data_IF_087392479713
#
_entry.id   IF_087392479713
#
_cell.length_a   1.000
_cell.length_b   1.000
_cell.length_c   1.000
_cell.angle_alpha   90.00
_cell.angle_beta   90.00
_cell.angle_gamma   90.00
#
_symmetry.space_group_name_H-M   'P 1'
#
loop_
_entity.id
_entity.type
_entity.pdbx_description
1 polymer ?
#
# COMPACT_ATOMS: atom_id res chain seq x y z
N UNK A 1 20.49 13.11 -16.43
CA UNK A 1 21.59 13.67 -16.41
C UNK A 1 22.73 12.58 -16.73
N UNK A 2 23.26 11.44 -15.60
CA UNK A 2 23.87 10.47 -15.60
C UNK A 2 23.74 9.35 -15.84
N UNK A 3 22.74 8.73 -16.60
CA UNK A 3 21.91 7.20 -17.21
C UNK A 3 21.60 7.13 -15.97
N UNK A 4 21.02 5.03 -15.92
CA UNK A 4 20.32 4.62 -15.28
C UNK A 4 21.09 4.34 -14.43
N UNK A 5 22.26 3.60 -14.85
CA UNK A 5 22.97 2.56 -14.05
C UNK A 5 23.70 3.32 -12.34
N UNK A 6 24.32 4.54 -13.12
CA UNK A 6 24.94 5.34 -12.09
C UNK A 6 23.68 6.34 -11.42
N UNK A 7 22.30 6.43 -11.82
CA UNK A 7 21.09 7.00 -10.83
C UNK A 7 21.24 5.44 -9.71
N UNK A 8 21.13 4.50 -10.05
CA UNK A 8 20.67 3.08 -9.43
C UNK A 8 21.84 2.84 -8.46
N UNK A 9 23.02 2.89 -8.94
CA UNK A 9 24.14 2.63 -8.05
C UNK A 9 24.41 4.10 -7.12
N UNK A 10 24.24 5.37 -7.56
CA UNK A 10 24.06 6.55 -6.18
C UNK A 10 22.43 6.63 -5.34
N UNK A 11 21.33 5.62 -5.55
CA UNK A 11 20.22 4.94 -4.91
C UNK A 11 21.06 4.19 -3.95
N UNK A 12 21.74 3.28 -4.44
CA UNK A 12 21.98 2.24 -3.35
C UNK A 12 23.37 2.59 -2.32
N UNK A 13 23.71 3.88 -2.59
CA UNK A 13 24.80 4.20 -1.91
C UNK A 13 24.11 5.22 -0.54
N UNK A 14 23.05 5.92 -1.21
CA UNK A 14 21.93 6.42 -0.16
C UNK A 14 21.40 5.70 0.31
N UNK A 15 20.70 4.41 0.31
CA UNK A 15 20.47 3.22 0.79
C UNK A 15 21.17 2.72 2.45
N UNK A 16 21.96 2.16 1.76
CA UNK A 16 23.16 2.39 2.50
C UNK A 16 23.75 2.80 3.61
N UNK A 17 24.18 4.11 3.44
CA UNK A 17 24.44 5.20 4.01
C UNK A 17 23.36 5.78 4.93
N UNK A 18 21.96 5.57 4.80
CA UNK A 18 21.13 5.61 5.72
C UNK A 18 20.38 4.35 6.77
N UNK A 19 20.75 3.21 6.30
CA UNK A 19 20.47 1.83 6.90
C UNK A 19 21.81 2.17 7.60
N UNK A 20 22.96 2.50 7.42
CA UNK A 20 24.13 2.38 8.61
C UNK A 20 24.08 3.93 9.73
N UNK A 21 23.30 5.20 9.32
CA UNK A 21 22.96 5.80 10.08
C UNK A 21 21.75 5.50 10.85
N UNK A 22 21.26 4.60 10.61
CA UNK A 22 19.71 4.26 11.38
C UNK A 22 20.43 3.01 12.02
N UNK A 23 21.37 2.30 11.69
CA UNK A 23 22.02 0.99 12.44
C UNK A 23 22.65 1.61 13.86
N UNK A 24 23.20 2.75 13.21
CA UNK A 24 24.47 3.23 14.70
C UNK A 24 24.04 4.57 15.68
N UNK A 25 22.54 4.77 14.90
CA UNK A 25 21.88 5.85 16.01
C UNK A 25 22.04 6.39 16.96
N UNK A 26 22.29 7.31 18.16
CA UNK A 26 22.26 7.50 19.57
C UNK A 26 21.11 7.94 19.74
N UNK A 27 20.55 8.52 19.28
CA UNK A 27 19.12 9.49 19.20
C UNK A 27 18.48 9.26 18.02
N UNK A 28 16.58 9.80 18.21
CA UNK A 28 15.82 9.25 17.59
C UNK A 28 16.23 10.30 15.92
N UNK A 29 16.57 11.39 16.58
CA UNK A 29 16.80 12.51 15.53
C UNK A 29 17.81 11.98 14.15
N UNK A 30 18.79 11.10 14.97
CA UNK A 30 19.88 10.59 13.97
C UNK A 30 19.06 9.91 12.92
N UNK A 31 18.45 8.72 13.86
CA UNK A 31 17.04 8.25 13.02
C UNK A 31 15.82 8.47 11.89
N UNK A 32 16.06 10.19 12.26
CA UNK A 32 15.19 10.69 11.10
C UNK A 32 16.39 11.05 9.97
N UNK A 33 17.42 11.42 10.29
CA UNK A 33 18.29 12.01 9.04
C UNK A 33 18.88 10.59 8.00
N UNK A 34 18.76 9.21 9.23
CA UNK A 34 18.71 7.72 8.36
C UNK A 34 17.84 7.74 7.16
N UNK A 35 16.60 7.69 7.92
CA UNK A 35 14.87 7.87 7.17
C UNK A 35 15.34 8.81 6.23
N UNK A 36 15.60 10.10 5.95
CA UNK A 36 15.47 10.68 4.87
C UNK A 36 17.22 10.21 3.98
N UNK A 37 17.66 9.69 4.08
CA UNK A 37 18.74 9.40 3.57
C UNK A 37 18.11 7.65 2.17
N UNK A 38 17.24 6.81 2.84
CA UNK A 38 16.72 5.75 2.33
C UNK A 38 15.54 6.34 1.76
N UNK A 39 14.91 7.22 2.33
CA UNK A 39 13.87 8.33 1.52
C UNK A 39 14.18 8.44 -0.15
N UNK A 40 15.26 9.24 -0.30
CA UNK A 40 16.08 9.83 -1.01
C UNK A 40 16.48 8.22 -2.23
N UNK A 41 17.01 7.45 -1.93
CA UNK A 41 17.39 6.51 -2.22
C UNK A 41 15.86 5.47 -2.56
N UNK A 42 15.07 5.37 -2.02
CA UNK A 42 13.75 4.58 -2.71
C UNK A 42 13.22 5.86 -3.33
N UNK A 43 12.88 6.92 -3.14
CA UNK A 43 12.81 7.64 -4.37
C UNK A 43 13.31 8.04 -5.80
N UNK A 44 14.58 7.74 -5.99
CA UNK A 44 15.61 7.25 -6.82
C UNK A 44 15.17 6.23 -7.92
N UNK A 45 15.45 4.79 -6.61
CA UNK A 45 15.48 3.68 -7.21
C UNK A 45 13.64 3.04 -7.51
N UNK A 46 12.85 3.41 -6.39
CA UNK A 46 11.35 2.90 -6.90
C UNK A 46 11.08 3.07 -8.92
N UNK A 47 11.42 4.66 -8.90
CA UNK A 47 11.54 5.27 -10.11
C UNK A 47 12.37 4.22 -11.26
N UNK A 48 13.81 4.63 -11.25
CA UNK A 48 14.77 3.97 -12.15
C UNK A 48 15.15 2.83 -12.74
N UNK A 49 14.42 2.27 -11.31
CA UNK A 49 14.34 0.18 -11.62
C UNK A 49 13.34 -0.12 -13.11
N UNK A 50 12.34 -0.28 -12.39
CA UNK A 50 10.96 -0.31 -13.65
C UNK A 50 11.33 0.04 -15.07
N UNK A 51 12.15 1.29 -15.55
CA UNK A 51 12.84 2.01 -16.26
C UNK A 51 13.68 1.34 -17.55
N UNK A 52 14.68 0.89 -15.95
CA UNK A 52 15.84 0.44 -16.73
C UNK A 52 15.53 -1.54 -17.22
N UNK A 53 14.74 -1.85 -16.60
CA UNK A 53 14.06 -3.15 -17.08
C UNK A 53 13.40 -2.94 -18.23
N UNK A 54 12.52 -1.98 -18.37
CA UNK A 54 11.36 -1.55 -19.95
C UNK A 54 12.01 -1.54 -20.72
N UNK A 55 13.60 -0.53 -20.82
CA UNK A 55 14.23 -0.30 -21.87
C UNK A 55 15.23 -1.47 -22.17
N UNK A 56 15.36 -2.05 -21.64
CA UNK A 56 16.42 -3.38 -21.98
C UNK A 56 15.77 -4.62 -22.20
N UNK A 57 14.32 -4.92 -21.66
CA UNK A 57 13.39 -5.73 -22.14
C UNK A 57 12.61 -5.54 -22.90
N UNK A 58 12.68 -6.94 -24.41
CA UNK A 58 12.29 -7.39 -25.22
C UNK A 58 10.23 -7.29 -25.30
N UNK A 59 10.00 -6.48 -26.31
CA UNK A 59 8.61 -6.33 -26.02
C UNK A 59 7.27 -6.70 -25.78
N UNK A 60 7.70 -8.62 -26.32
CA UNK A 60 6.46 -9.55 -26.19
C UNK A 60 6.67 -9.58 -24.80
N UNK A 61 7.57 -9.60 -23.50
CA UNK A 61 7.96 -10.18 -22.20
C UNK A 61 8.12 -8.58 -21.25
N UNK A 62 8.16 -7.86 -21.87
CA UNK A 62 8.00 -6.60 -21.14
C UNK A 62 7.36 -6.19 -20.01
N UNK A 63 6.29 -6.81 -19.77
CA UNK A 63 5.25 -6.53 -18.67
C UNK A 63 5.78 -7.47 -17.61
N UNK A 64 6.03 -8.39 -17.64
CA UNK A 64 6.36 -9.62 -16.96
C UNK A 64 7.68 -9.30 -16.20
N UNK A 65 8.65 -8.96 -17.33
CA UNK A 65 9.86 -8.59 -16.78
C UNK A 65 9.59 -6.97 -15.98
N UNK A 66 8.92 -6.56 -15.79
CA UNK A 66 8.98 -5.20 -15.06
C UNK A 66 8.12 -5.36 -13.84
N UNK A 67 7.16 -6.45 -14.29
CA UNK A 67 6.42 -7.06 -12.98
C UNK A 67 6.96 -7.36 -11.55
N UNK A 68 8.46 -8.09 -12.47
CA UNK A 68 9.47 -8.46 -11.18
C UNK A 68 9.34 -7.42 -10.17
N UNK A 69 9.73 -6.28 -10.55
CA UNK A 69 9.86 -5.20 -9.23
C UNK A 69 8.93 -5.01 -8.50
N UNK A 70 7.95 -5.11 -8.72
CA UNK A 70 6.53 -5.34 -7.63
C UNK A 70 6.60 -6.01 -6.96
N UNK A 71 7.28 -7.81 -7.38
CA UNK A 71 6.88 -8.81 -6.96
C UNK A 71 8.44 -8.43 -5.71
N UNK A 72 9.13 -8.14 -6.28
CA UNK A 72 10.75 -7.77 -5.22
C UNK A 72 10.34 -6.65 -3.85
N UNK A 73 9.36 -5.82 -4.45
CA UNK A 73 8.83 -4.74 -3.56
C UNK A 73 8.21 -4.98 -2.49
N UNK A 74 6.93 -6.45 -3.28
CA UNK A 74 5.75 -7.18 -1.97
C UNK A 74 6.62 -8.09 -1.90
N UNK A 75 8.04 -8.45 -1.93
CA UNK A 75 8.62 -9.87 -1.21
C UNK A 75 9.30 -9.33 -0.12
N UNK A 76 10.20 -8.05 -0.41
CA UNK A 76 10.68 -7.40 0.80
C UNK A 76 10.17 -6.75 1.77
N UNK A 77 8.77 -6.56 1.46
CA UNK A 77 7.64 -6.12 2.47
C UNK A 77 7.52 -7.76 3.83
N UNK A 78 7.23 -8.19 2.72
CA UNK A 78 6.70 -9.98 3.62
C UNK A 78 8.13 -10.00 4.42
N UNK A 79 9.56 -9.88 3.75
CA UNK A 79 10.59 -10.24 4.53
C UNK A 79 11.10 -9.63 5.44
N UNK A 80 11.00 -8.19 5.60
CA UNK A 80 11.04 -7.14 6.58
C UNK A 80 9.91 -7.53 7.88
N UNK A 81 8.61 -8.54 7.35
CA UNK A 81 8.11 -8.56 9.12
C UNK A 81 8.49 -9.89 9.10
N UNK A 82 9.05 -11.24 8.55
CA UNK A 82 10.14 -11.78 9.05
C UNK A 82 10.99 -11.79 10.18
N UNK A 83 11.97 -10.37 9.72
CA UNK A 83 13.05 -10.27 10.12
C UNK A 83 12.59 -9.71 11.62
N UNK A 84 10.93 -8.60 11.43
CA UNK A 84 11.07 -7.89 12.31
C UNK A 84 10.48 -9.03 13.24
N UNK A 85 9.31 -10.09 13.03
CA UNK A 85 8.82 -11.00 13.88
C UNK A 85 10.38 -11.65 14.92
N UNK A 86 11.59 -12.07 13.88
CA UNK A 86 12.15 -12.64 14.26
C UNK A 86 13.15 -12.12 15.59
N UNK A 87 14.08 -10.63 15.22
CA UNK A 87 14.88 -10.03 16.14
C UNK A 87 13.64 -9.25 17.23
N UNK A 88 12.43 -9.63 17.54
CA UNK A 88 11.84 -8.97 18.78
C UNK A 88 11.63 -9.33 19.91
N UNK A 89 12.51 -10.72 19.95
CA UNK A 89 13.09 -11.04 20.79
C UNK A 89 14.91 -11.07 21.54
N UNK A 90 14.94 -10.27 20.65
CA UNK A 90 16.82 -9.97 20.79
C UNK A 90 17.12 -9.22 21.81
N UNK A 91 17.75 -8.76 22.20
CA UNK A 91 18.12 -7.45 22.82
C UNK A 91 19.45 -6.39 22.01
N UNK A 92 18.66 -5.21 21.58
CA UNK A 92 19.28 -4.25 20.79
C UNK A 92 18.46 -4.60 19.30
N UNK A 93 17.57 -5.31 19.20
CA UNK A 93 16.40 -5.57 18.92
C UNK A 93 15.86 -4.46 17.16
N UNK A 94 16.02 -3.10 17.51
CA UNK A 94 15.92 -2.08 16.32
C UNK A 94 16.75 -1.75 15.99
N UNK A 95 18.02 -1.93 15.98
CA UNK A 95 19.32 -1.35 15.00
C UNK A 95 19.34 -2.85 13.98
N UNK A 96 18.86 -4.02 14.96
CA UNK A 96 19.03 -4.91 13.56
C UNK A 96 18.21 -4.97 12.15
N UNK A 97 16.86 -4.82 13.26
CA UNK A 97 15.77 -4.07 11.75
C UNK A 97 15.97 -3.22 10.76
N UNK A 98 16.66 -2.46 11.45
CA UNK A 98 16.94 -1.22 10.38
C UNK A 98 17.98 -2.06 9.81
N UNK A 99 19.47 -1.78 10.41
CA UNK A 99 20.42 -2.48 9.97
C UNK A 99 20.52 -3.24 8.75
N UNK A 100 20.12 -4.55 8.56
CA UNK A 100 19.81 -5.66 7.24
C UNK A 100 19.52 -5.03 6.26
N UNK A 101 18.60 -3.88 6.50
CA UNK A 101 17.76 -3.88 5.36
C UNK A 101 19.37 -3.04 4.27
N UNK A 102 20.32 -2.82 5.09
CA UNK A 102 20.86 -2.28 4.02
C UNK A 102 21.79 -3.18 3.43
N UNK A 103 21.56 -4.94 3.56
CA UNK A 103 22.42 -6.69 2.96
C UNK A 103 21.98 -6.30 1.28
N UNK A 104 20.39 -6.15 0.98
CA UNK A 104 20.17 -6.25 -0.27
C UNK A 104 20.67 -5.17 -1.40
N UNK A 105 20.52 -3.80 -0.53
CA UNK A 105 20.89 -2.99 -1.47
C UNK A 105 22.70 -3.08 -1.63
N UNK A 106 23.67 -3.64 -0.83
CA UNK A 106 25.06 -3.66 -1.34
C UNK A 106 24.85 -4.61 -1.92
N UNK A 107 23.94 -6.04 -2.04
CA UNK A 107 24.01 -6.82 -3.19
C UNK A 107 23.43 -6.17 -4.47
N UNK A 108 22.45 -5.43 -4.56
CA UNK A 108 22.53 -5.07 -5.46
C UNK A 108 23.78 -3.52 -6.45
N UNK A 109 24.29 -3.06 -5.23
CA UNK A 109 25.62 -1.83 -5.80
C UNK A 109 26.79 -2.94 -6.75
N UNK A 110 26.82 -3.86 -5.97
CA UNK A 110 27.39 -5.24 -6.43
C UNK A 110 27.31 -5.53 -7.78
N UNK A 111 26.40 -6.04 -7.98
CA UNK A 111 25.48 -6.48 -9.23
C UNK A 111 25.40 -5.46 -9.82
N UNK A 112 25.13 -4.22 -9.43
CA UNK A 112 25.13 -3.07 -10.47
C UNK A 112 26.55 -2.89 -11.41
N UNK A 113 27.46 -2.98 -11.38
CA UNK A 113 28.86 -3.30 -11.51
C UNK A 113 28.87 -4.15 -12.81
N UNK A 114 28.22 -5.25 -13.06
CA UNK A 114 28.73 -5.93 -14.11
C UNK A 114 27.50 -5.34 -15.08
N UNK A 115 26.50 -4.57 -14.79
CA UNK A 115 25.24 -4.41 -15.60
C UNK A 115 25.94 -3.56 -16.46
N UNK A 116 25.32 -3.55 -17.87
CA UNK A 116 25.53 -2.52 -19.28
C UNK A 116 24.62 -0.69 -18.58
N UNK A 117 24.84 -0.32 -19.35
CA UNK A 117 23.92 0.98 -19.46
C UNK A 117 22.29 1.21 -20.62
N UNK A 118 21.54 1.50 -19.79
CA UNK A 118 19.98 1.63 -20.59
C UNK A 118 20.04 2.70 -21.25
N UNK A 119 19.34 2.70 -22.44
CA UNK A 119 19.63 3.32 -23.74
C UNK A 119 18.42 4.64 -23.53
N UNK A 120 17.34 4.12 -23.22
CA UNK A 120 16.01 5.69 -23.72
C UNK A 120 14.91 5.55 -22.53
N UNK A 121 14.96 6.71 -21.60
CA UNK A 121 14.22 7.14 -20.40
C UNK A 121 12.60 7.01 -20.22
N UNK A 122 12.00 6.74 -19.57
CA UNK A 122 10.32 7.00 -18.84
C UNK A 122 8.75 7.03 -19.47
N UNK A 123 7.43 6.65 -18.51
CA UNK A 123 6.36 7.07 -17.72
C UNK A 123 4.82 7.02 -18.20
N UNK A 124 3.45 7.29 -17.62
CA UNK A 124 3.04 7.51 -16.72
C UNK A 124 2.64 7.07 -15.43
N UNK A 125 2.52 7.34 -13.89
CA UNK A 125 2.35 6.68 -12.88
C UNK A 125 1.40 7.09 -11.62
N UNK A 126 0.18 8.62 -11.79
CA UNK A 126 -0.31 8.91 -10.05
C UNK A 126 -1.39 8.55 -9.84
N UNK A 127 -2.11 7.95 -10.51
CA UNK A 127 -3.59 6.88 -9.87
C UNK A 127 -3.63 5.20 -8.92
N UNK A 128 -2.19 5.10 -8.81
CA UNK A 128 -2.11 3.83 -7.57
C UNK A 128 -2.18 4.45 -6.34
N UNK A 129 -1.65 5.75 -6.23
CA UNK A 129 -1.59 6.11 -4.37
C UNK A 129 -2.75 6.46 -3.86
N UNK A 130 -4.09 6.98 -4.91
CA UNK A 130 -5.35 7.21 -4.15
C UNK A 130 -6.28 6.25 -3.71
N UNK A 131 -5.44 4.64 -4.56
CA UNK A 131 -6.40 3.96 -4.21
C UNK A 131 -5.76 3.21 -2.47
N UNK A 132 -4.69 3.89 -1.86
CA UNK A 132 -4.44 3.52 -0.33
C UNK A 132 -3.81 2.72 0.09
N UNK A 133 -3.15 1.77 -0.63
CA UNK A 133 -2.91 0.09 -0.71
C UNK A 133 -1.65 0.88 0.31
N UNK A 134 -0.92 1.36 0.00
CA UNK A 134 0.44 1.57 1.25
C UNK A 134 -0.18 1.93 2.31
N UNK A 135 -0.89 2.88 2.56
CA UNK A 135 -2.18 2.63 3.99
C UNK A 135 -2.42 2.01 4.53
N UNK A 136 -2.81 1.56 4.11
CA UNK A 136 -3.81 -0.20 4.31
C UNK A 136 -2.49 -1.42 4.62
N UNK A 137 -1.54 -1.37 3.84
CA UNK A 137 -0.40 -1.81 4.53
C UNK A 137 0.38 -1.60 5.66
N UNK A 138 0.88 -0.03 5.50
CA UNK A 138 1.16 0.45 6.94
C UNK A 138 0.77 0.45 8.07
N UNK A 139 -0.50 0.90 8.22
CA UNK A 139 -1.69 0.36 9.17
C UNK A 139 -2.29 -1.19 9.45
N UNK A 140 -2.32 -1.52 8.34
CA UNK A 140 -3.01 -3.34 8.41
C UNK A 140 -3.15 -3.37 10.13
N UNK A 141 -2.08 -3.54 11.12
CA UNK A 141 -2.16 -3.86 12.45
C UNK A 141 -3.52 -3.57 12.82
N UNK A 142 -3.24 -1.84 12.96
CA UNK A 142 -4.37 -0.84 13.74
C UNK A 142 -5.18 -1.25 12.45
N UNK A 143 -6.05 -1.72 11.47
CA UNK A 143 -7.16 -1.93 10.82
C UNK A 143 -7.70 -3.24 11.70
N UNK A 144 -6.69 -4.21 12.17
CA UNK A 144 -6.83 -5.42 12.63
C UNK A 144 -7.55 -5.19 14.06
N UNK A 145 -7.06 -3.99 14.90
CA UNK A 145 -6.92 -4.12 15.98
C UNK A 145 -8.65 -2.73 15.60
N UNK A 146 -8.80 -2.19 15.24
CA UNK A 146 -10.20 -1.64 14.90
C UNK A 146 -11.35 -2.62 14.26
N UNK A 147 -10.71 -3.40 14.05
CA UNK A 147 -11.63 -4.86 13.57
C UNK A 147 -12.39 -5.89 14.55
N UNK A 148 -11.52 -5.47 16.31
CA UNK A 148 -11.53 -6.14 17.65
C UNK A 148 -11.36 -7.22 18.00
N UNK A 149 -9.86 -7.24 17.58
CA UNK A 149 -8.53 -8.33 17.80
C UNK A 149 -7.95 -7.84 19.01
N UNK A 150 -7.56 -7.65 20.20
CA UNK A 150 -7.63 -7.62 21.37
C UNK A 150 -5.58 -7.48 21.08
N UNK A 151 -5.01 -8.73 20.80
CA UNK A 151 -3.58 -8.96 20.99
C UNK A 151 -2.77 -8.48 19.34
N UNK A 152 -1.63 -8.02 20.36
CA UNK A 152 -0.46 -7.49 19.40
C UNK A 152 -0.01 -8.64 18.73
N UNK A 153 0.32 -9.70 19.07
CA UNK A 153 0.87 -10.89 18.92
C UNK A 153 -0.24 -11.64 16.68
N UNK A 154 -1.50 -11.41 17.52
CA UNK A 154 -2.12 -12.21 16.50
C UNK A 154 -2.22 -10.74 15.43
N UNK A 155 -2.22 -9.18 15.73
CA UNK A 155 -2.53 -8.55 14.47
C UNK A 155 -1.24 -8.21 13.82
N UNK A 156 -0.03 -9.03 14.42
CA UNK A 156 1.54 -9.24 13.70
C UNK A 156 1.05 -10.62 12.93
N UNK A 157 0.82 -11.47 13.23
CA UNK A 157 0.62 -12.75 12.49
C UNK A 157 0.03 -12.34 11.47
N UNK A 158 -1.70 -12.07 11.34
CA UNK A 158 -2.39 -11.56 10.59
C UNK A 158 -1.98 -10.53 9.58
N UNK A 159 -1.02 -9.29 10.24
CA UNK A 159 -0.11 -8.39 9.23
C UNK A 159 1.26 -9.18 8.19
N UNK A 160 1.30 -10.31 8.80
CA UNK A 160 2.24 -11.26 7.62
C UNK A 160 1.33 -12.11 6.65
N UNK A 161 0.23 -12.35 6.80
CA UNK A 161 -0.89 -12.96 5.85
C UNK A 161 -0.95 -11.94 4.58
N UNK A 162 -1.63 -10.64 5.09
CA UNK A 162 -1.84 -9.57 4.10
C UNK A 162 -0.30 -9.27 3.21
N UNK A 163 0.52 -9.15 3.55
CA UNK A 163 1.98 -9.22 3.03
C UNK A 163 1.74 -10.33 2.52
N UNK A 164 2.02 -11.98 2.26
CA UNK A 164 1.97 -12.88 1.79
C UNK A 164 0.91 -13.05 1.49
N UNK A 165 -0.19 -12.38 0.59
CA UNK A 165 -1.30 -12.39 -0.17
C UNK A 165 -0.91 -11.29 -0.97
N UNK A 166 -0.23 -10.27 -0.76
CA UNK A 166 0.35 -8.59 -1.82
C UNK A 166 1.38 -9.78 -2.54
N UNK A 167 2.55 -10.53 -1.66
CA UNK A 167 3.13 -11.02 -3.01
C UNK A 167 2.93 -12.30 -3.82
N UNK A 168 1.78 -12.89 -3.51
CA UNK A 168 1.04 -13.95 -4.05
C UNK A 168 0.45 -13.17 -5.59
N UNK A 169 -0.17 -11.99 -5.46
CA UNK A 169 -0.77 -11.44 -6.15
C UNK A 169 0.25 -10.96 -7.06
N UNK A 170 1.26 -10.37 -6.48
CA UNK A 170 2.65 -10.15 -7.64
C UNK A 170 3.00 -10.83 -8.59
N UNK A 171 3.05 -12.25 -8.12
CA UNK A 171 2.94 -13.76 -9.04
C UNK A 171 2.61 -13.57 -9.75
N UNK A 172 0.63 -13.89 -9.39
CA UNK A 172 -0.45 -13.70 -10.36
C UNK A 172 -0.11 -12.59 -11.74
N UNK A 173 0.47 -11.32 -10.78
CA UNK A 173 0.42 -10.18 -12.28
C UNK A 173 1.48 -10.83 -13.61
N UNK A 174 2.24 -11.09 -12.88
CA UNK A 174 4.08 -11.47 -14.10
C UNK A 174 3.29 -12.67 -15.25
N UNK A 175 2.33 -13.80 -14.40
CA UNK A 175 2.25 -14.43 -15.39
C UNK A 175 0.94 -13.97 -16.60
N UNK A 176 0.02 -13.06 -16.18
CA UNK A 176 -1.14 -13.05 -16.63
C UNK A 176 -1.00 -11.60 -17.15
N UNK A 177 0.13 -10.46 -17.24
CA UNK A 177 0.20 -8.93 -17.45
C UNK A 177 0.46 -9.44 -19.35
N UNK A 178 1.10 -9.72 -19.38
CA UNK A 178 1.44 -10.51 -21.25
C UNK A 178 -0.14 -11.17 -21.74
N UNK A 179 -0.60 -11.79 -21.10
CA UNK A 179 -1.86 -12.23 -21.56
C UNK A 179 -2.82 -11.52 -22.20
N UNK A 180 -3.24 -11.05 -20.64
CA UNK A 180 -4.56 -10.23 -20.44
C UNK A 180 -4.95 -8.87 -20.90
N UNK A 181 -3.49 -8.01 -20.68
CA UNK A 181 -3.55 -6.88 -21.31
C UNK A 181 -3.52 -5.83 -20.26
N UNK A 182 -2.91 -5.03 -20.24
CA UNK A 182 -3.03 -3.88 -19.16
C UNK A 182 -3.68 -3.13 -18.79
N UNK A 183 -4.78 -2.26 -19.41
CA UNK A 183 -6.39 -1.98 -19.40
C UNK A 183 -7.14 -2.93 -18.72
N UNK A 184 -7.27 -4.34 -19.03
CA UNK A 184 -8.29 -4.93 -18.56
C UNK A 184 -7.54 -5.48 -17.21
N UNK A 185 -6.62 -5.77 -17.13
CA UNK A 185 -6.01 -5.79 -15.40
C UNK A 185 -6.59 -5.03 -14.38
N UNK A 186 -6.15 -3.44 -15.06
CA UNK A 186 -6.19 -2.27 -14.15
C UNK A 186 -7.74 -2.50 -14.00
N UNK A 187 -8.71 -2.29 -14.90
CA UNK A 187 -10.38 -2.24 -14.96
C UNK A 187 -10.74 -3.44 -13.57
N UNK A 188 -10.54 -4.28 -13.64
CA UNK A 188 -10.78 -6.19 -13.08
C UNK A 188 -10.50 -5.53 -11.88
N UNK A 189 -9.40 -5.15 -11.45
CA UNK A 189 -8.97 -4.46 -10.53
C UNK A 189 -9.29 -3.80 -9.54
N UNK A 190 -9.52 -2.19 -10.25
CA UNK A 190 -10.33 -1.14 -9.67
C UNK A 190 -11.46 -1.69 -9.15
N UNK A 191 -12.45 -2.58 -10.06
CA UNK A 191 -14.06 -2.99 -9.52
C UNK A 191 -13.42 -4.16 -8.55
N UNK A 192 -12.77 -4.41 -8.02
CA UNK A 192 -12.39 -5.35 -7.66
C UNK A 192 -12.23 -4.38 -6.01
N UNK A 193 -11.46 -3.46 -6.06
CA UNK A 193 -11.30 -2.52 -5.46
C UNK A 193 -12.43 -1.63 -5.14
N UNK A 194 -13.02 -1.66 -5.50
CA UNK A 194 -14.71 -0.86 -5.47
C UNK A 194 -15.13 -1.18 -4.53
N UNK A 195 -15.44 -2.77 -4.65
CA UNK A 195 -16.54 -3.74 -4.08
C UNK A 195 -15.79 -4.39 -2.80
N UNK A 196 -14.43 -4.57 -2.96
CA UNK A 196 -13.94 -4.65 -1.19
C UNK A 196 -14.15 -3.75 -0.25
N UNK A 197 -13.55 -2.21 -0.78
CA UNK A 197 -13.68 -1.45 0.10
C UNK A 197 -15.65 -0.89 0.82
N UNK A 198 -16.40 -1.21 -0.64
CA UNK A 198 -17.49 -1.04 0.16
C UNK A 198 -17.80 -2.13 1.33
N UNK A 199 -17.20 -3.22 0.89
CA UNK A 199 -17.91 -4.16 1.43
C UNK A 199 -17.47 -4.32 3.32
N UNK A 200 -15.83 -3.66 3.31
CA UNK A 200 -14.84 -2.92 4.49
C UNK A 200 -15.92 -2.13 5.24
N UNK A 201 -16.37 -0.59 4.35
CA UNK A 201 -16.83 -0.06 4.83
C UNK A 201 -18.45 -0.33 5.43
N UNK A 202 -19.64 -1.03 4.88
CA UNK A 202 -20.27 -1.92 5.13
C UNK A 202 -20.18 -2.28 5.93
N UNK A 203 -19.38 -3.08 6.62
CA UNK A 203 -18.94 -4.36 7.89
C UNK A 203 -18.65 -3.23 9.36
N UNK A 204 -17.46 -2.28 8.86
CA UNK A 204 -17.16 -1.48 10.01
C UNK A 204 -18.41 -0.76 10.59
N UNK A 205 -19.63 -0.32 9.47
CA UNK A 205 -20.48 0.66 9.21
C UNK A 205 -21.58 -0.48 10.79
N UNK A 206 -21.97 -2.05 10.25
CA UNK A 206 -22.42 -3.05 11.37
C UNK A 206 -22.19 -3.00 12.28
N UNK A 207 -20.56 -3.32 12.55
CA UNK A 207 -19.71 -3.44 13.53
C UNK A 207 -19.93 -2.02 14.73
N UNK A 208 -20.32 -0.96 13.77
CA UNK A 208 -20.71 0.03 14.67
C UNK A 208 -22.06 0.52 15.38
N UNK A 209 -22.51 0.04 14.49
CA UNK A 209 -24.23 -0.25 15.01
C UNK A 209 -24.70 -1.23 15.76
N UNK A 210 -23.81 -2.43 16.12
CA UNK A 210 -24.11 -3.34 16.70
C UNK A 210 -22.76 -3.84 17.61
N UNK A 211 -22.14 -2.54 18.23
CA UNK A 211 -21.00 -2.49 19.16
C UNK A 211 -22.26 -2.82 21.02
N UNK A 212 -21.28 -3.59 21.65
CA UNK A 212 -21.82 -4.01 22.94
C UNK A 212 -22.22 -2.85 23.39
N UNK A 213 -23.44 -2.04 24.38
CA UNK A 213 -23.68 -1.20 25.15
C UNK A 213 -22.49 -0.89 26.22
N UNK A 214 -22.67 -0.13 26.52
CA UNK A 214 -21.94 0.28 28.33
C UNK A 214 -23.35 -0.09 29.16
N UNK A 215 -22.80 -0.93 30.33
CA UNK A 215 -23.73 -0.92 31.42
C UNK A 215 -23.09 0.08 32.63
N UNK A 216 -24.37 0.93 33.32
CA UNK A 216 -23.69 1.39 34.72
C UNK A 216 -23.43 0.31 35.90
N UNK A 217 -24.34 -0.97 35.32
CA UNK A 217 -23.88 -1.78 36.84
C UNK A 217 -22.71 -2.37 36.23
N UNK A 218 -21.89 -2.97 34.63
CA UNK A 218 -20.96 -3.30 35.20
C UNK A 218 -19.93 -2.03 35.12
N UNK A 219 -20.34 -1.05 35.48
CA UNK A 219 -19.09 0.49 35.48
C UNK A 219 -19.24 0.44 36.86
N UNK A 220 -20.01 0.87 37.51
CA UNK A 220 -19.94 0.54 39.12
C UNK A 220 -18.92 0.31 40.20
N UNK A 221 -18.35 -0.99 39.98
CA UNK A 221 -17.55 -1.43 40.55
C UNK A 221 -15.79 -1.21 39.82
N UNK A 222 -15.59 -0.42 39.55
CA UNK A 222 -14.72 0.49 38.19
C UNK A 222 -14.83 2.35 38.61
N UNK A 223 -16.17 2.46 39.89
CA UNK A 223 -16.34 3.94 40.04
C UNK A 223 -14.86 4.74 40.12
N UNK A 224 -13.76 4.49 40.78
CA UNK A 224 -12.43 5.49 40.94
C UNK A 224 -11.74 5.14 39.83
N UNK A 225 -12.09 4.83 38.51
CA UNK A 225 -11.02 4.23 37.00
C UNK A 225 -11.97 4.45 35.73
N UNK A 226 -13.34 5.41 35.91
CA UNK A 226 -14.05 5.34 35.12
C UNK A 226 -13.61 6.21 33.95
N UNK A 227 -13.69 6.43 32.77
CA UNK A 227 -13.74 7.45 32.01
C UNK A 227 -14.07 8.58 32.02
N UNK A 228 -13.45 9.81 31.80
CA UNK A 228 -13.83 10.99 32.96
C UNK A 228 -14.77 11.67 31.71
N UNK A 229 -15.01 11.45 30.76
CA UNK A 229 -16.00 12.01 30.09
C UNK A 229 -17.36 11.12 30.33
N UNK A 230 -17.61 9.94 30.78
CA UNK A 230 -18.61 8.67 30.76
C UNK A 230 -19.84 9.59 31.52
N UNK A 231 -20.87 9.50 31.14
CA UNK A 231 -22.34 10.30 32.38
C UNK A 231 -23.34 8.80 31.55
N UNK A 232 -23.54 7.58 33.13
CA UNK A 232 -24.70 7.36 33.25
C UNK A 232 -26.03 7.15 32.34
N UNK A 233 -26.60 8.72 32.30
CA UNK A 233 -27.72 9.06 32.37
C UNK A 233 -27.75 8.90 30.21
N UNK A 234 -27.16 8.81 29.62
CA UNK A 234 -26.98 8.71 28.26
C UNK A 234 -26.72 7.02 27.98
N UNK A 235 -27.11 7.14 27.12
CA UNK A 235 -27.32 5.34 26.52
C UNK A 235 -25.24 5.51 25.70
N UNK A 236 -24.50 4.50 26.26
CA UNK A 236 -23.54 4.76 25.56
C UNK A 236 -23.31 3.19 24.49
N UNK A 237 -22.82 3.52 23.94
CA UNK A 237 -22.13 2.22 23.35
C UNK A 237 -20.38 1.80 23.55
N UNK A 238 -20.28 0.84 23.11
CA UNK A 238 -18.42 0.76 23.32
C UNK A 238 -17.68 1.79 22.33
N UNK A 239 -18.63 1.90 20.74
CA UNK A 239 -18.11 2.59 20.12
C UNK A 239 -17.79 4.65 20.77
N UNK A 240 -18.60 4.34 21.37
CA UNK A 240 -18.93 6.35 21.85
C UNK A 240 -17.95 6.49 23.26
N UNK A 241 -17.61 5.05 23.96
CA UNK A 241 -16.73 4.90 25.24
C UNK A 241 -15.08 5.25 24.80
N UNK A 242 -14.91 4.54 23.26
CA UNK A 242 -13.69 4.64 22.51
C UNK A 242 -13.54 5.79 21.84
N UNK A 243 -14.42 6.47 21.21
CA UNK A 243 -14.84 8.24 20.61
C UNK A 243 -14.82 9.15 21.75
N UNK A 244 -15.22 9.13 22.59
CA UNK A 244 -14.83 10.24 23.44
C UNK A 244 -13.62 10.85 24.31
N UNK A 245 -12.87 10.29 24.82
CA UNK A 245 -11.33 10.33 24.54
C UNK A 245 -10.26 9.33 24.50
N UNK A 246 -9.25 9.59 24.27
CA UNK A 246 -8.53 8.80 23.44
C UNK A 246 -7.65 8.35 24.69
N UNK A 247 -7.56 8.36 25.89
CA UNK A 247 -7.68 8.23 27.15
C UNK A 247 -8.94 7.28 27.22
N UNK A 248 -9.58 6.61 26.69
CA UNK A 248 -10.50 5.77 27.61
C UNK A 248 -10.74 4.37 26.52
N UNK A 249 -11.06 3.58 27.59
CA UNK A 249 -11.25 1.94 27.13
C UNK A 249 -12.72 1.25 27.26
N UNK A 250 -12.94 0.39 26.53
CA UNK A 250 -13.74 -0.53 26.81
C UNK A 250 -13.38 -2.07 27.55
N UNK A 251 -13.76 -1.71 28.88
CA UNK A 251 -13.96 -3.58 29.45
C UNK A 251 -14.70 -4.41 29.24
N UNK A 252 -14.58 -5.57 28.63
CA UNK A 252 -15.94 -6.27 28.22
C UNK A 252 -16.41 -7.43 29.23
N UNK A 253 -17.68 -7.91 28.84
CA UNK A 253 -18.08 -8.98 29.58
C UNK A 253 -17.65 -10.19 29.88
N UNK A 254 -17.19 -10.60 31.13
CA UNK A 254 -16.61 -12.04 31.09
C UNK A 254 -17.62 -13.38 30.25
N UNK A 255 -16.37 -13.77 29.87
CA UNK A 255 -16.85 -15.10 28.64
C UNK A 255 -17.31 -14.83 27.47
N UNK A 256 -17.98 -13.51 27.74
CA UNK A 256 -18.95 -12.72 25.96
C UNK A 256 -18.74 -11.29 26.29
N UNK A 257 -17.53 -11.06 25.01
CA UNK A 257 -17.28 -9.81 24.90
C UNK A 257 -18.09 -9.13 24.05
N UNK A 258 -19.69 -9.43 23.55
CA UNK A 258 -21.11 -8.96 22.66
C UNK A 258 -21.89 -8.33 23.61
N UNK A 259 -21.84 -8.62 25.26
CA UNK A 259 -22.32 -8.53 26.36
C UNK A 259 -22.36 -6.88 26.44
N UNK A 260 -23.52 -6.35 27.54
CA UNK A 260 -22.95 -5.16 28.01
C UNK A 260 -21.69 -4.91 29.21
N UNK A 261 -20.85 -4.28 28.79
CA UNK A 261 -19.76 -3.81 29.39
C UNK A 261 -18.92 -2.49 29.80
N UNK A 262 -18.20 -2.31 30.46
CA UNK A 262 -18.01 -0.75 31.17
C UNK A 262 -16.72 0.04 30.65
N UNK A 263 -16.85 1.27 30.51
CA UNK A 263 -15.80 2.31 30.00
C UNK A 263 -15.06 2.76 31.36
N UNK A 264 -13.64 2.61 30.86
CA UNK A 264 -12.88 3.00 31.95
C UNK A 264 -12.06 3.88 31.53
N UNK A 265 -10.87 4.20 32.18
CA UNK A 265 -9.83 4.97 31.51
C UNK A 265 -8.75 4.02 31.24
N UNK A 266 -7.88 4.65 29.95
CA UNK A 266 -7.22 4.00 29.46
C UNK A 266 -5.57 3.96 29.99
N UNK A 267 -5.30 3.26 31.10
CA UNK A 267 -3.75 3.11 32.24
C UNK A 267 -3.61 1.66 32.11
N UNK A 268 -2.25 1.13 32.35
CA UNK A 268 -1.79 0.08 32.64
C UNK A 268 -2.77 -0.42 34.15
N UNK A 269 -3.05 -0.33 34.67
CA UNK A 269 -3.77 -0.51 35.95
C UNK A 269 -5.26 -0.61 35.75
N UNK A 270 -6.21 -0.15 35.09
CA UNK A 270 -7.28 -0.38 34.61
C UNK A 270 -7.66 -1.62 33.38
N UNK A 271 -6.22 -1.62 32.45
CA UNK A 271 -5.97 -3.03 31.96
C UNK A 271 -5.81 -3.93 32.65
N UNK A 272 -4.90 -3.94 33.63
CA UNK A 272 -5.04 -5.33 34.82
C UNK A 272 -5.78 -5.10 35.30
N UNK A 273 -6.51 -4.60 35.98
CA UNK A 273 -7.94 -4.82 37.01
C UNK A 273 -8.62 -5.94 35.70
N UNK A 274 -9.15 -5.00 34.90
CA UNK A 274 -10.16 -5.53 33.42
C UNK A 274 -9.30 -7.02 33.64
N UNK A 275 -8.20 -7.55 33.77
CA UNK A 275 -7.71 -9.04 33.21
C UNK A 275 -7.78 -9.65 34.25
N UNK A 276 -7.26 -9.04 35.63
CA UNK A 276 -7.62 -9.83 36.57
C UNK A 276 -9.09 -10.36 36.82
N UNK A 277 -9.87 -9.77 36.51
CA UNK A 277 -11.61 -9.99 36.36
C UNK A 277 -11.77 -11.20 35.18
N UNK A 278 -10.83 -11.35 34.40
CA UNK A 278 -10.85 -12.55 33.73
C UNK A 278 -11.34 -11.49 32.18
N UNK A 279 -11.93 -10.42 32.23
CA UNK A 279 -12.14 -9.58 31.14
C UNK A 279 -10.74 -9.43 29.47
N UNK A 280 -11.52 -9.38 28.84
CA UNK A 280 -11.11 -8.67 27.61
C UNK A 280 -10.79 -6.91 27.60
N UNK A 281 -9.99 -6.23 27.91
CA UNK A 281 -9.66 -4.73 27.40
C UNK A 281 -9.37 -4.80 25.70
N UNK A 282 -10.41 -3.52 25.50
CA UNK A 282 -10.62 -3.13 24.18
C UNK A 282 -10.29 -1.20 24.57
N UNK A 283 -9.38 -0.92 23.49
CA UNK A 283 -8.51 0.35 23.31
C UNK A 283 -8.91 0.56 21.83
N UNK A 284 -8.61 0.19 20.87
CA UNK A 284 -9.16 1.27 19.59
C UNK A 284 -10.23 0.58 18.86
N UNK A 285 -10.75 -0.77 19.16
CA UNK A 285 -11.95 -0.93 18.58
C UNK A 285 -12.71 -2.10 19.28
N UNK A 286 -13.81 -2.32 19.07
CA UNK A 286 -15.14 -2.80 19.71
C UNK A 286 -15.18 -4.70 19.41
N UNK A 287 -15.58 -4.71 20.38
CA UNK A 287 -15.85 -6.93 20.02
C UNK A 287 -16.78 -6.59 18.88
N UNK A 288 -16.82 -7.39 17.82
CA UNK A 288 -18.11 -7.72 16.82
C UNK A 288 -18.33 -9.06 16.21
N UNK A 289 -19.75 -9.22 15.98
CA UNK A 289 -19.62 -10.78 15.15
C UNK A 289 -18.85 -10.63 13.89
N UNK A 290 -18.59 -9.21 12.99
CA UNK A 290 -18.11 -9.40 11.68
C UNK A 290 -16.99 -9.25 11.83
N UNK A 291 -16.23 -8.95 12.66
CA UNK A 291 -14.45 -8.96 13.12
C UNK A 291 -13.72 -9.78 11.42
N UNK A 292 -14.20 -11.17 11.67
CA UNK A 292 -14.04 -12.45 10.10
C UNK A 292 -14.16 -11.79 8.74
N UNK A 293 -15.19 -10.88 8.65
CA UNK A 293 -15.86 -10.65 7.54
C UNK A 293 -15.00 -9.18 6.81
N UNK A 294 -14.80 -8.43 7.52
CA UNK A 294 -13.92 -7.37 7.49
C UNK A 294 -12.72 -7.88 7.30
N UNK A 295 -11.56 -8.89 7.71
CA UNK A 295 -10.63 -9.87 7.41
C UNK A 295 -10.29 -10.40 6.63
N UNK A 296 -11.45 -10.76 5.76
CA UNK A 296 -11.51 -11.42 4.76
C UNK A 296 -11.84 -10.81 3.64
N UNK A 297 -12.66 -9.44 3.84
CA UNK A 297 -12.64 -8.27 2.66
C UNK A 297 -11.48 -7.42 2.89
N UNK A 298 -10.52 -7.47 3.83
CA UNK A 298 -8.92 -6.99 3.57
C UNK A 298 -8.38 -8.23 2.94
N UNK A 299 -8.66 -9.44 3.41
CA UNK A 299 -7.44 -10.04 2.34
C UNK A 299 -7.71 -9.80 0.78
N UNK A 300 -9.13 -9.92 0.42
CA UNK A 300 -9.73 -10.23 -0.80
C UNK A 300 -9.73 -8.09 -1.61
N UNK A 301 -9.40 -7.35 -1.08
CA UNK A 301 -8.91 -6.01 -1.46
C UNK A 301 -7.91 -6.27 -2.07
N UNK A 302 -6.84 -6.47 -1.17
CA UNK A 302 -5.30 -6.83 -1.39
C UNK A 302 -5.03 -7.65 -2.89
N UNK A 303 -5.86 -9.06 -2.88
CA UNK A 303 -5.58 -9.67 -3.65
C UNK A 303 -6.06 -9.25 -5.31
N UNK A 304 -6.98 -8.42 -4.71
CA UNK A 304 -8.00 -7.70 -6.01
C UNK A 304 -6.64 -6.58 -6.52
N UNK A 305 -6.09 -5.75 -5.57
CA UNK A 305 -5.18 -4.72 -6.31
C UNK A 305 -3.71 -5.33 -6.50
N UNK A 306 -3.25 -5.85 -5.72
CA UNK A 306 -1.83 -6.66 -6.50
C UNK A 306 -1.62 -6.69 -7.72
N UNK A 307 -2.47 -7.56 -8.56
CA UNK A 307 -2.36 -8.27 -10.20
C UNK A 307 -2.59 -6.84 -10.86
N UNK A 308 -3.35 -5.83 -10.52
CA UNK A 308 -3.62 -4.83 -11.52
C UNK A 308 -2.92 -3.40 -11.05
N UNK A 309 -4.07 -2.85 -10.28
CA UNK A 309 -3.15 -1.99 -9.59
C UNK A 309 -2.30 -1.81 -8.69
N UNK A 310 -1.40 -2.37 -8.29
CA UNK A 310 0.04 -2.72 -7.97
C UNK A 310 1.27 -2.70 -8.84
N UNK A 311 0.51 -3.36 -9.70
CA UNK A 311 1.91 -3.59 -10.95
C UNK A 311 1.73 -3.01 -12.33
N UNK A 312 0.25 -2.73 -12.28
CA UNK A 312 0.24 -2.17 -14.04
C UNK A 312 0.45 -0.86 -14.38
N UNK A 313 -0.07 -0.03 -13.07
CA UNK A 313 0.70 1.26 -13.13
C UNK A 313 1.87 1.35 -13.33
N UNK A 314 2.57 0.81 -12.92
CA UNK A 314 4.50 0.72 -13.22
C UNK A 314 5.08 0.66 -14.61
N UNK A 315 3.94 -0.35 -15.34
CA UNK A 315 4.17 -1.17 -16.62
C UNK A 315 3.65 -0.11 -17.67
N UNK A 316 2.40 -0.01 -17.52
CA UNK A 316 1.96 1.68 -18.25
C UNK A 316 2.91 2.56 -18.43
N UNK A 317 2.89 3.05 -17.13
CA UNK A 317 4.55 3.86 -17.15
C UNK A 317 5.44 3.63 -17.69
N UNK A 318 6.22 2.83 -18.07
CA UNK A 318 7.20 2.41 -18.38
C UNK A 318 7.35 2.43 -20.06
N UNK A 319 6.02 2.00 -20.57
CA UNK A 319 5.23 2.14 -21.80
C UNK A 319 4.68 3.38 -22.77
N UNK A 320 3.83 4.10 -21.72
CA UNK A 320 3.06 5.42 -22.86
C UNK A 320 4.03 6.82 -22.96
N UNK A 321 4.92 6.97 -22.55
CA UNK A 321 5.28 8.23 -23.02
C UNK A 321 6.36 8.15 -24.42
N UNK A 322 6.73 9.13 -24.71
CA UNK A 322 7.88 9.33 -26.26
C UNK A 322 9.21 9.70 -25.70
N UNK A 323 10.01 8.96 -26.04
CA UNK A 323 11.34 8.86 -25.51
C UNK A 323 12.24 9.98 -25.28
N UNK A 324 11.54 10.91 -25.83
CA UNK A 324 12.35 12.34 -25.23
C UNK A 324 12.12 13.16 -24.19
N UNK A 325 10.56 13.49 -23.77
CA UNK A 325 10.17 13.98 -22.36
C UNK A 325 10.18 13.34 -21.29
N UNK A 326 9.95 11.80 -21.86
CA UNK A 326 9.73 10.67 -20.60
C UNK A 326 10.57 10.74 -19.31
N UNK A 327 11.18 10.89 -19.20
CA UNK A 327 12.47 11.29 -18.03
C UNK A 327 12.52 12.22 -16.50
N UNK A 328 11.60 13.17 -17.73
CA UNK A 328 11.24 14.77 -16.54
C UNK A 328 9.79 14.24 -16.34
N UNK A 329 8.95 13.88 -17.37
CA UNK A 329 7.68 13.40 -17.27
C UNK A 329 7.27 12.42 -16.10
N UNK A 330 8.75 11.62 -15.83
CA UNK A 330 8.85 10.26 -15.07
C UNK A 330 9.27 10.73 -13.20
N UNK A 331 10.48 11.82 -13.31
CA UNK A 331 10.54 13.18 -11.83
C UNK A 331 9.07 13.54 -11.58
N UNK A 332 8.55 14.03 -12.33
CA UNK A 332 7.25 14.28 -12.14
C UNK A 332 5.95 13.23 -11.27
N UNK A 333 5.55 12.32 -11.98
CA UNK A 333 4.49 11.57 -11.75
C UNK A 333 5.11 10.37 -10.78
N UNK A 334 6.36 10.24 -10.67
CA UNK A 334 7.26 9.69 -9.08
C UNK A 334 6.58 10.89 -7.75
N UNK A 335 7.10 11.97 -7.70
CA UNK A 335 7.16 12.63 -6.95
C UNK A 335 5.55 12.54 -6.78
N UNK A 336 4.49 12.96 -7.87
CA UNK A 336 2.68 12.79 -7.69
C UNK A 336 3.14 11.57 -6.73
N UNK A 337 3.54 10.21 -7.14
CA UNK A 337 3.04 9.30 -6.61
C UNK A 337 3.64 9.13 -4.76
N UNK A 338 5.08 9.59 -4.73
CA UNK A 338 5.36 9.84 -3.42
C UNK A 338 4.64 10.77 -2.46
N UNK A 339 4.13 11.76 -3.08
CA UNK A 339 3.14 13.22 -1.90
C UNK A 339 1.78 12.31 -1.87
N UNK A 340 1.21 11.93 -3.29
CA UNK A 340 0.53 11.14 -2.95
C UNK A 340 -0.06 10.25 -1.78
N UNK A 341 0.94 9.35 -1.39
CA UNK A 341 1.43 8.56 -0.65
C UNK A 341 1.50 8.93 0.65
N UNK A 342 2.00 10.29 0.67
CA UNK A 342 2.15 10.70 1.85
C UNK A 342 1.16 11.28 2.41
N UNK A 343 0.23 12.22 1.84
CA UNK A 343 -1.31 12.72 2.03
C UNK A 343 -2.13 11.70 2.64
N UNK A 344 -2.33 10.47 1.38
CA UNK A 344 -3.45 9.59 1.94
C UNK A 344 -2.97 8.74 3.20
N UNK A 345 -1.21 8.69 3.51
CA UNK A 345 -0.96 7.74 4.85
C UNK A 345 -1.06 9.05 5.81
N UNK A 346 -0.67 9.89 5.87
CA UNK A 346 -1.02 10.99 7.17
C UNK A 346 -2.01 11.23 7.28
N UNK A 347 -3.38 11.11 6.38
CA UNK A 347 -4.41 11.74 7.14
C UNK A 347 -5.66 10.46 7.25
N UNK A 348 -5.01 9.28 6.99
CA UNK A 348 -5.74 7.97 7.53
C UNK A 348 -6.54 8.14 8.77
N UNK A 349 -5.54 8.21 9.47
CA UNK A 349 -5.70 8.47 10.74
C UNK A 349 -6.63 9.22 11.94
N UNK A 350 -6.13 10.45 11.06
CA UNK A 350 -7.12 11.65 11.42
C UNK A 350 -8.67 11.69 10.64
N UNK A 351 -8.64 10.83 9.56
CA UNK A 351 -9.89 10.39 9.26
C UNK A 351 -10.63 9.41 9.89
N UNK A 352 -9.95 8.10 10.38
CA UNK A 352 -10.68 7.54 11.05
C UNK A 352 -11.03 7.52 12.27
N UNK A 353 -10.44 8.37 12.71
CA UNK A 353 -10.90 9.35 13.90
C UNK A 353 -11.70 10.27 14.05
N UNK A 354 -11.96 11.48 13.40
CA UNK A 354 -12.70 12.13 12.79
C UNK A 354 -14.17 11.92 12.51
N UNK A 355 -14.18 11.12 11.53
CA UNK A 355 -15.04 10.29 10.66
C UNK A 355 -15.78 8.60 10.81
N UNK A 356 -14.71 8.16 11.48
CA UNK A 356 -14.89 6.79 12.09
C UNK A 356 -14.18 5.68 10.81
N UNK A 357 -14.06 4.91 10.81
CA UNK A 357 -13.53 3.49 10.06
C UNK A 357 -14.30 3.82 8.69
N UNK A 358 -15.41 3.17 9.40
CA UNK A 358 -17.04 3.11 8.37
C UNK A 358 -17.02 3.95 7.04
N UNK A 359 -16.68 5.62 7.38
CA UNK A 359 -17.34 6.24 7.08
C UNK A 359 -16.12 6.68 6.15
N UNK A 360 -14.28 6.11 6.49
CA UNK A 360 -13.20 6.51 5.81
C UNK A 360 -13.17 5.33 4.98
N UNK A 361 -13.43 3.96 5.00
CA UNK A 361 -13.45 3.03 4.12
C UNK A 361 -14.00 3.62 2.64
N UNK A 362 -15.43 4.02 3.01
CA UNK A 362 -16.54 4.52 2.00
C UNK A 362 -15.84 5.86 1.25
N UNK A 363 -15.36 6.72 2.19
CA UNK A 363 -14.51 7.91 1.05
C UNK A 363 -13.34 7.31 0.06
N UNK A 364 -12.76 6.27 0.69
CA UNK A 364 -11.87 5.58 -0.27
C UNK A 364 -12.15 4.75 -1.47
N UNK A 365 -13.98 3.98 -1.06
CA UNK A 365 -14.65 3.22 -2.20
C UNK A 365 -14.86 4.58 -2.77
N UNK A 366 -15.48 5.62 -2.89
CA UNK A 366 -15.93 6.44 -3.76
C UNK A 366 -14.51 7.40 -4.39
N UNK A 367 -13.40 7.63 -4.12
CA UNK A 367 -11.84 7.86 -4.70
C UNK A 367 -11.93 6.83 -5.89
N UNK A 368 -11.76 5.26 -5.05
CA UNK A 368 -11.18 4.41 -5.91
C UNK A 368 -12.48 4.59 -7.36
N UNK A 369 -13.85 4.98 -7.19
CA UNK A 369 -14.66 4.69 -7.82
C UNK A 369 -14.66 5.78 -9.38
N UNK A 370 -14.44 7.06 -8.80
CA UNK A 370 -13.89 8.14 -9.55
C UNK A 370 -12.12 7.66 -10.42
N UNK A 371 -11.64 6.88 -9.68
CA UNK A 371 -10.36 6.64 -10.68
C UNK A 371 -10.60 5.25 -11.32
N UNK A 372 -11.66 4.43 -11.32
CA UNK A 372 -12.19 3.53 -12.33
C UNK A 372 -12.74 4.60 -13.18
N UNK A 373 -13.33 5.27 -13.19
CA UNK A 373 -13.91 5.81 -14.23
C UNK A 373 -13.11 6.69 -15.13
N UNK A 374 -12.10 7.12 -14.53
CA UNK A 374 -10.88 7.85 -15.23
C UNK A 374 -9.66 6.94 -16.01
N UNK A 375 -9.92 5.90 -14.97
CA UNK A 375 -8.90 4.74 -16.26
C UNK A 375 -9.40 4.31 -17.21
N UNK A 376 -11.05 4.27 -17.08
CA UNK A 376 -11.70 3.57 -18.19
C UNK A 376 -11.29 4.53 -19.29
N UNK A 377 -11.94 5.65 -19.24
CA UNK A 377 -11.73 7.28 -20.12
C UNK A 377 -10.54 7.45 -20.55
N UNK A 378 -9.65 6.71 -19.95
CA UNK A 378 -7.84 7.86 -20.15
C UNK A 378 -7.08 6.63 -20.58
N UNK A 379 -6.97 5.36 -19.88
CA UNK A 379 -5.74 4.55 -20.19
C UNK A 379 -6.03 3.78 -21.17
N UNK A 380 -4.98 3.69 -22.49
CA UNK A 380 -4.88 2.34 -23.71
C UNK A 380 -4.46 1.68 -23.18
N UNK A 381 -4.71 0.52 -23.99
CA UNK A 381 -3.90 -0.94 -24.20
C UNK A 381 -2.80 -0.63 -24.92
N UNK A 382 -1.15 -1.24 -23.98
CA UNK A 382 -0.03 -1.04 -24.35
C UNK A 382 0.27 -2.42 -25.04
N UNK A 383 -0.22 -3.37 -24.26
CA UNK A 383 0.15 -4.40 -24.66
C UNK A 383 0.87 -5.22 -25.87
N UNK A 384 1.89 -5.40 -26.34
CA UNK A 384 2.48 -6.05 -27.18
C UNK A 384 2.79 -5.06 -28.09
N UNK A 385 2.91 -3.56 -28.02
CA UNK A 385 3.67 -2.44 -29.18
C UNK A 385 4.67 -1.91 -28.61
N UNK A 386 5.25 -1.77 -29.75
CA UNK A 386 6.84 -0.44 -29.91
C UNK A 386 7.08 0.50 -28.99
N UNK A 387 7.52 0.86 -28.67
CA UNK A 387 7.57 2.13 -27.94
C UNK A 387 7.08 3.64 -29.39
N UNK A 388 7.67 3.21 -30.08
CA UNK A 388 6.60 3.86 -31.56
C UNK A 388 5.72 3.76 -32.08
N UNK A 389 5.15 3.12 -32.03
CA UNK A 389 3.95 2.51 -32.07
C UNK A 389 3.30 2.91 -31.43
N UNK A 390 2.83 3.16 -29.89
CA UNK A 390 2.10 3.61 -28.90
C UNK A 390 2.43 5.04 -28.95
N UNK A 391 3.92 5.78 -29.79
CA UNK A 391 3.51 7.05 -29.78
C UNK A 391 2.51 7.91 -31.13
N UNK A 392 2.89 6.64 -32.04
CA UNK A 392 1.59 6.69 -33.21
C UNK A 392 0.16 6.40 -32.90
N UNK A 393 0.10 5.81 -32.30
CA UNK A 393 -1.21 5.88 -31.64
C UNK A 393 -2.26 6.75 -30.64
N UNK A 394 -1.03 7.25 -30.14
CA UNK A 394 -1.30 8.79 -28.67
C UNK A 394 -1.19 10.16 -30.20
N UNK A 395 -0.52 9.87 -31.11
CA UNK A 395 -1.12 11.42 -32.11
C UNK A 395 -2.17 11.11 -32.89
N UNK A 396 -2.52 9.72 -32.98
CA UNK A 396 -3.65 9.52 -33.82
C UNK A 396 -4.76 10.82 -33.58
N UNK A 397 -5.42 11.60 -34.49
CA UNK A 397 -6.42 12.33 -34.58
C UNK A 397 -8.03 11.39 -34.06
N UNK A 398 -8.04 10.41 -34.26
CA UNK A 398 -9.03 9.11 -33.76
C UNK A 398 -8.93 8.33 -32.64
N UNK A 399 -8.13 8.56 -31.65
CA UNK A 399 -7.45 7.82 -30.63
C UNK A 399 -8.62 7.60 -29.51
N UNK A 400 -8.97 6.51 -29.56
CA UNK A 400 -9.78 6.16 -28.14
C UNK A 400 -9.17 4.89 -27.57
N UNK A 401 -9.26 5.44 -26.11
CA UNK A 401 -8.66 4.37 -25.41
C UNK A 401 -9.06 3.20 -25.50
N UNK A 402 -10.33 2.84 -25.29
CA UNK A 402 -10.89 1.83 -25.40
C UNK A 402 -11.10 1.01 -26.75
N UNK A 403 -10.68 1.05 -28.15
CA UNK A 403 -10.31 0.52 -28.99
C UNK A 403 -9.18 -0.15 -29.49
N UNK A 404 -8.59 -0.90 -29.71
CA UNK A 404 -7.47 -1.52 -29.17
C UNK A 404 -6.66 -1.60 -30.92
N UNK A 405 -5.32 -0.85 -30.70
CA UNK A 405 -4.78 -0.44 -32.08
C UNK A 405 -3.83 -1.73 -32.76
N UNK A 406 -4.74 -1.47 -33.91
CA UNK A 406 -3.46 -2.37 -35.32
C UNK A 406 -2.89 -1.89 -36.01
N UNK A 407 -1.04 -1.90 -35.64
CA UNK A 407 -0.11 -1.52 -36.24
C UNK A 407 -0.39 -1.93 -37.91
N UNK A 408 0.06 -0.91 -38.95
CA UNK A 408 -0.15 -1.13 -40.02
C UNK A 408 1.19 -1.93 -40.34
N UNK A 409 0.54 -3.10 -41.39
CA UNK A 409 1.81 -3.77 -41.69
C UNK A 409 2.75 -2.96 -42.41
N UNK A 410 4.16 -3.39 -42.26
CA UNK A 410 4.91 -2.45 -42.93
C UNK A 410 4.79 -2.16 -44.47
N UNK A 411 4.08 -1.00 -45.13
CA UNK A 411 4.77 -0.98 -46.77
C UNK A 411 5.61 -0.98 -47.02
N UNK A 412 6.03 -2.56 -47.94
CA UNK A 412 7.36 -2.85 -48.53
C UNK A 412 7.28 -1.49 -49.51
N UNK A 413 8.90 -1.29 -49.79
CA UNK A 413 9.27 0.10 -49.91
C UNK A 413 8.91 0.49 -51.21
N UNK A 414 8.30 1.78 -51.42
CA UNK A 414 7.93 2.64 -51.85
C UNK A 414 9.72 3.28 -52.77
N UNK A 415 10.30 2.96 -53.10
CA UNK A 415 11.37 3.34 -53.27
C UNK A 415 11.14 4.21 -54.37
N UNK A 416 11.65 5.64 -53.16
CA UNK A 416 11.86 7.15 -54.92
C UNK A 416 12.62 6.78 -55.45
N UNK A 417 12.58 6.15 -56.92
CA UNK A 417 13.71 5.98 -57.53
C UNK A 417 14.18 7.35 -57.68
N UNK A 418 15.57 7.88 -57.28
CA UNK A 418 16.24 8.76 -57.71
C UNK A 418 16.58 9.11 -59.15
N UNK A 419 15.72 9.35 -59.58
CA UNK A 419 15.87 9.51 -61.39
C UNK A 419 17.53 10.30 -61.42
N UNK A 420 18.48 10.30 -62.14
CA UNK A 420 19.86 11.59 -62.37
C UNK A 420 18.92 11.45 -63.57
N UNK A 421 18.80 12.98 -63.53
CA UNK A 421 18.59 13.89 -64.36
C UNK A 421 19.39 15.26 -63.87
#
# INVERSE_FOLDING_TARGET
RFGRRPSLIIADVLFLAGAAIMAFAPSPAVIIVGRVFVGLGVGMASMTAPLYISEVSPARIRGALVSTNGLLITGGQFMAYLINLAFTKVPGTWRWMLGIAGFPALLQFILMLTLPESPRWLYRQVAQQFVGINTVMYYSPTIVQLAGFASNDTAMALSLITSGLNAVGSIVSMFFVDRVGRRRLMLLSLVGIVVWLAVLGSTFLRAAHNAPPVSDVETRPFANQTCPEYNPNVHWSCMDCLRAASTCGFCAHEGNALRPGACLALNNETRGVCHADHREFYSEGCPNKYGWLALLALAAYIVSYSPGMGTVPWIVNSEIYPLRFRGICGGIAAVANWVSNLIVTQTFLTLTKALGSAATFLLFCGVSFMALIVVFLTVPETKGLQFKEVEKMLGSKNYRPWKRYHPEAPTKGREIGVAML
#
